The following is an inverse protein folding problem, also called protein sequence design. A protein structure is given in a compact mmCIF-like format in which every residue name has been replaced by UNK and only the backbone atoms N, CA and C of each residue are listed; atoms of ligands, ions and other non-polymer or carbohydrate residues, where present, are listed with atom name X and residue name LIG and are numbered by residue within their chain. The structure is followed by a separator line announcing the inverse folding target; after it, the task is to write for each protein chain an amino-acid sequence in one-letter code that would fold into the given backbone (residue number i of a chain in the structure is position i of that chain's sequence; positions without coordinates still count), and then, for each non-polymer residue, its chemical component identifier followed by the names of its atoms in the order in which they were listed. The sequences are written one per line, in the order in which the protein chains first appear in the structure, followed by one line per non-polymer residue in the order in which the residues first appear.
data_IF_225411053225
#
_entry.id   IF_225411053225
#
_cell.length_a   1.000
_cell.length_b   1.000
_cell.length_c   1.000
_cell.angle_alpha   90.00
_cell.angle_beta   90.00
_cell.angle_gamma   90.00
#
_symmetry.space_group_name_H-M   'P 1'
#
loop_
_entity.id
_entity.type
_entity.pdbx_description
1 polymer ?
#
# COMPACT_ATOMS: atom_id res chain seq x y z
N UNK A 1 26.55 -7.49 16.63
CA UNK A 1 26.40 -7.12 15.60
C UNK A 1 25.05 -7.00 15.03
N UNK A 2 25.23 -6.21 14.72
CA UNK A 2 23.59 -5.43 14.51
C UNK A 2 22.81 -6.20 13.04
N UNK A 3 21.73 -6.12 13.53
CA UNK A 3 20.59 -7.22 12.06
C UNK A 3 21.06 -6.57 11.04
N UNK A 4 20.78 -7.07 9.87
CA UNK A 4 20.83 -6.44 8.66
C UNK A 4 19.63 -5.40 8.48
N UNK A 5 18.28 -5.60 9.36
CA UNK A 5 17.49 -4.88 8.90
C UNK A 5 17.64 -3.49 9.58
N UNK A 6 18.55 -3.36 10.52
CA UNK A 6 18.66 -1.84 10.69
C UNK A 6 19.87 -1.08 9.96
N UNK A 7 20.96 -1.70 9.22
CA UNK A 7 21.86 -1.21 8.59
C UNK A 7 21.11 -0.49 6.79
N UNK A 8 20.56 -1.53 6.49
CA UNK A 8 19.31 -0.73 5.58
C UNK A 8 18.69 0.44 5.86
N UNK A 9 18.08 0.62 6.77
CA UNK A 9 17.82 1.96 6.80
C UNK A 9 19.05 3.12 7.51
N UNK A 10 20.22 2.74 8.22
CA UNK A 10 20.91 3.64 8.53
C UNK A 10 21.81 3.97 7.24
N UNK A 11 21.86 3.06 6.03
CA UNK A 11 23.18 3.15 5.25
C UNK A 11 22.12 4.26 3.99
N UNK A 12 20.76 4.91 4.52
CA UNK A 12 20.14 5.52 3.58
C UNK A 12 20.15 7.10 4.76
N UNK A 13 20.28 6.59 5.34
CA UNK A 13 20.75 8.23 6.71
C UNK A 13 21.89 8.95 6.72
N UNK A 14 22.66 7.93 6.07
CA UNK A 14 24.24 8.63 5.68
C UNK A 14 24.75 9.35 4.99
N UNK A 15 24.09 9.20 3.39
CA UNK A 15 24.54 9.31 2.09
C UNK A 15 23.91 10.44 1.58
N UNK A 16 22.66 10.87 2.12
CA UNK A 16 22.28 12.10 1.91
C UNK A 16 22.23 13.54 3.35
N UNK A 17 22.98 13.65 3.62
CA UNK A 17 23.55 14.60 4.86
C UNK A 17 23.81 15.65 4.05
N UNK A 18 24.22 15.97 2.97
CA UNK A 18 24.97 17.21 2.30
C UNK A 18 24.48 17.84 1.28
N UNK A 19 23.38 17.25 0.35
CA UNK A 19 22.98 17.96 -0.52
C UNK A 19 21.42 18.56 -0.23
N UNK A 20 20.61 18.72 0.68
CA UNK A 20 19.27 19.07 0.93
C UNK A 20 19.25 20.47 1.38
N UNK A 21 20.27 21.08 1.74
CA UNK A 21 20.02 22.67 2.18
C UNK A 21 19.63 23.69 1.07
N UNK A 22 18.22 24.36 1.16
CA UNK A 22 17.78 25.18 0.20
C UNK A 22 16.38 24.90 -0.72
N UNK A 23 14.93 24.76 0.34
CA UNK A 23 13.94 25.14 -0.11
C UNK A 23 12.86 25.51 0.63
N UNK A 24 12.41 26.66 0.79
CA UNK A 24 11.86 27.41 1.90
C UNK A 24 10.43 26.77 2.08
N UNK A 25 10.03 26.35 3.29
CA UNK A 25 8.93 25.04 3.30
C UNK A 25 7.56 25.84 3.25
N UNK A 26 7.34 27.15 2.80
CA UNK A 26 5.93 27.75 2.85
C UNK A 26 5.29 27.08 1.51
N UNK A 27 4.05 26.89 1.73
CA UNK A 27 2.91 26.37 1.06
C UNK A 27 3.62 25.15 0.27
N UNK A 28 3.62 23.96 0.98
CA UNK A 28 3.56 22.61 0.72
C UNK A 28 1.46 22.60 -0.05
N UNK A 29 1.48 22.16 -1.78
CA UNK A 29 0.35 21.75 -2.20
C UNK A 29 -0.83 21.08 -1.26
N UNK A 30 -0.22 19.93 -0.33
CA UNK A 30 -0.89 19.36 0.40
C UNK A 30 -1.95 19.77 1.67
N UNK A 31 -1.49 21.55 1.71
CA UNK A 31 -2.47 22.20 2.47
C UNK A 31 -3.28 23.50 2.23
N UNK A 32 -2.47 23.50 1.11
CA UNK A 32 -3.54 25.27 0.77
C UNK A 32 -4.43 24.53 -0.73
N UNK A 33 -4.06 23.80 -1.97
CA UNK A 33 -4.46 23.19 -2.59
C UNK A 33 -5.48 22.08 -2.84
N UNK A 34 -6.57 22.54 -3.22
CA UNK A 34 -7.44 21.39 -4.17
C UNK A 34 -6.90 21.35 -5.20
N UNK A 35 -6.35 20.56 -6.13
CA UNK A 35 -6.01 20.87 -7.63
C UNK A 35 -7.43 20.49 -8.00
N UNK A 36 -7.24 20.14 -9.73
CA UNK A 36 -8.68 20.14 -10.22
C UNK A 36 -9.17 18.56 -10.23
N UNK A 37 -10.34 17.89 -9.98
CA UNK A 37 -10.64 16.59 -9.62
C UNK A 37 -9.85 15.51 -10.73
N UNK A 38 -9.30 14.60 -10.04
CA UNK A 38 -8.70 13.62 -11.78
C UNK A 38 -9.85 13.11 -12.52
N UNK A 39 -9.60 13.05 -13.42
CA UNK A 39 -10.52 11.84 -14.23
C UNK A 39 -10.62 11.08 -14.11
N UNK A 40 -11.68 10.08 -13.97
CA UNK A 40 -12.11 8.63 -13.55
C UNK A 40 -10.80 7.88 -14.75
N UNK A 41 -10.39 6.84 -13.79
CA UNK A 41 -9.75 5.75 -14.41
C UNK A 41 -10.49 5.30 -15.31
N UNK A 42 -9.81 4.97 -16.70
CA UNK A 42 -9.98 4.53 -17.79
C UNK A 42 -10.35 2.76 -17.94
N UNK A 43 -11.81 2.32 -17.44
CA UNK A 43 -11.94 0.43 -17.69
C UNK A 43 -11.72 -0.13 -18.75
N UNK A 44 -10.50 -1.14 -18.55
CA UNK A 44 -10.12 -2.04 -19.69
C UNK A 44 -11.30 -3.09 -19.92
N UNK A 45 -12.03 -3.73 -18.96
CA UNK A 45 -12.37 -4.47 -18.62
C UNK A 45 -13.23 -4.74 -17.48
N UNK A 46 -14.23 -6.12 -17.14
CA UNK A 46 -15.14 -5.95 -16.71
C UNK A 46 -15.80 -7.52 -16.59
N UNK A 47 -15.89 -7.54 -15.68
CA UNK A 47 -16.91 -9.25 -15.54
C UNK A 47 -17.51 -9.25 -14.25
N UNK A 48 -18.54 -10.27 -14.18
CA UNK A 48 -19.68 -10.18 -12.79
C UNK A 48 -19.50 -9.30 -11.93
N UNK A 49 -20.83 -8.87 -11.21
CA UNK A 49 -21.30 -7.34 -10.55
C UNK A 49 -20.51 -7.95 -9.06
N UNK A 50 -19.93 -6.68 -8.60
CA UNK A 50 -19.76 -6.65 -7.32
C UNK A 50 -20.68 -6.39 -5.69
N UNK A 51 -20.16 -7.60 -5.11
CA UNK A 51 -21.36 -7.66 -3.73
C UNK A 51 -20.83 -8.90 -2.66
N UNK A 52 -18.95 -8.94 -2.85
CA UNK A 52 -18.63 -9.66 -1.81
C UNK A 52 -18.17 -8.23 -0.21
N UNK A 53 -18.13 -9.16 0.52
CA UNK A 53 -17.54 -8.27 1.74
C UNK A 53 -16.51 -8.02 1.43
N UNK A 54 -15.35 -8.50 0.74
CA UNK A 54 -13.91 -8.77 0.58
C UNK A 54 -14.03 -7.76 -0.50
N UNK A 55 -12.64 -6.96 -0.99
CA UNK A 55 -12.18 -6.10 -1.99
C UNK A 55 -10.71 -6.95 -1.63
N UNK A 56 -10.26 -7.54 -2.85
CA UNK A 56 -8.63 -7.90 -3.36
C UNK A 56 -7.87 -6.65 -4.17
N UNK A 57 -7.59 -5.68 -3.84
CA UNK A 57 -6.99 -4.61 -4.55
C UNK A 57 -5.77 -4.90 -5.01
N UNK A 58 -5.52 -4.53 -6.36
CA UNK A 58 -4.26 -5.20 -6.82
C UNK A 58 -4.16 -3.98 -7.69
N UNK A 59 -2.47 -3.67 -7.78
CA UNK A 59 -1.92 -2.69 -8.54
C UNK A 59 -0.65 -3.60 -9.40
N UNK A 60 -0.92 -3.41 -10.65
CA UNK A 60 -0.14 -3.43 -11.30
C UNK A 60 0.33 -2.84 -12.13
N UNK A 61 1.82 -2.68 -12.15
CA UNK A 61 3.11 -1.78 -13.10
C UNK A 61 3.35 -3.46 -13.41
N UNK A 62 4.39 -4.06 -13.06
CA UNK A 62 5.04 -4.86 -13.18
C UNK A 62 4.39 -6.33 -13.93
N UNK A 63 3.80 -6.12 -15.09
CA UNK A 63 2.61 -7.88 -15.53
C UNK A 63 3.31 -9.14 -15.68
N UNK A 64 4.44 -9.41 -15.71
CA UNK A 64 5.47 -10.23 -15.74
C UNK A 64 5.46 -11.34 -14.40
N UNK A 65 5.34 -10.11 -13.55
CA UNK A 65 4.89 -11.12 -11.91
C UNK A 65 3.95 -10.82 -11.90
N UNK A 66 2.70 -10.48 -12.20
CA UNK A 66 0.95 -10.34 -11.96
C UNK A 66 0.80 -11.96 -12.12
N UNK A 67 0.96 -13.03 -12.69
CA UNK A 67 0.52 -14.48 -12.50
C UNK A 67 0.70 -15.00 -11.15
N UNK A 68 1.39 -14.60 -10.73
CA UNK A 68 2.33 -15.30 -8.80
C UNK A 68 1.27 -14.77 -8.26
N UNK A 69 0.72 -13.32 -8.42
CA UNK A 69 0.61 -12.63 -7.10
C UNK A 69 -1.26 -12.84 -7.38
N UNK A 70 -1.50 -13.45 -9.34
CA UNK A 70 -2.78 -14.02 -8.84
C UNK A 70 -3.15 -14.95 -8.56
N UNK A 71 -1.75 -15.92 -8.65
CA UNK A 71 -2.02 -17.91 -8.15
C UNK A 71 -2.20 -17.38 -6.65
N UNK A 72 -1.82 -16.35 -5.90
CA UNK A 72 -1.88 -15.99 -4.26
C UNK A 72 -3.07 -15.73 -3.43
N UNK A 73 -3.86 -15.10 -4.37
CA UNK A 73 -5.46 -14.58 -4.56
C UNK A 73 -6.43 -15.48 -4.46
N UNK A 74 -5.86 -16.70 -4.81
CA UNK A 74 -6.38 -17.91 -4.86
C UNK A 74 -6.35 -18.85 -2.78
N UNK A 75 -5.58 -18.02 -2.54
CA UNK A 75 -5.79 -18.16 -0.79
C UNK A 75 -7.22 -17.78 -0.21
N UNK A 76 -7.86 -16.70 -0.63
CA UNK A 76 -8.84 -16.13 0.34
C UNK A 76 -9.81 -17.23 -0.29
N UNK A 77 -10.74 -17.67 1.03
CA UNK A 77 -11.35 -18.72 1.44
C UNK A 77 -12.60 -18.54 1.15
N UNK A 78 -13.12 -16.70 0.80
CA UNK A 78 -14.80 -16.07 0.68
C UNK A 78 -14.59 -15.54 -0.65
N UNK A 79 -15.60 -15.75 -0.89
CA UNK A 79 -16.02 -14.96 -2.36
C UNK A 79 -15.80 -13.06 -1.96
N UNK A 80 -15.03 -12.65 -2.96
CA UNK A 80 -14.29 -11.36 -2.73
C UNK A 80 -14.06 -10.62 -4.66
N UNK A 81 -14.62 -9.80 -4.07
CA UNK A 81 -14.28 -8.74 -5.72
C UNK A 81 -13.16 -8.36 -6.27
N UNK A 82 -12.46 -8.41 -7.04
CA UNK A 82 -11.22 -8.31 -7.60
C UNK A 82 -11.16 -6.67 -8.33
N UNK A 83 -10.25 -5.56 -7.42
CA UNK A 83 -10.10 -4.84 -8.08
C UNK A 83 -9.00 -4.18 -8.78
N UNK A 84 -8.53 -4.38 -9.97
CA UNK A 84 -7.22 -4.14 -10.47
C UNK A 84 -7.23 -2.99 -11.51
N UNK A 85 -5.92 -2.32 -10.82
CA UNK A 85 -5.43 -0.99 -11.40
C UNK A 85 -4.45 -1.34 -12.39
N UNK A 86 -3.81 -1.02 -13.44
CA UNK A 86 -2.45 -0.78 -14.32
C UNK A 86 -2.10 -0.31 -15.08
N UNK A 87 -1.00 0.06 -15.22
CA UNK A 87 -0.46 1.42 -15.88
C UNK A 87 -0.01 0.97 -17.11
N UNK A 88 0.01 0.08 -17.75
CA UNK A 88 -0.15 -0.58 -19.14
C UNK A 88 -2.03 -1.76 -19.21
N UNK A 89 -1.86 -0.98 -20.60
CA UNK A 89 -2.55 -1.94 -21.27
C UNK A 89 -2.73 -3.31 -20.90
N UNK A 90 -3.69 -3.85 -20.24
CA UNK A 90 -3.91 -5.01 -19.25
C UNK A 90 -4.95 -6.06 -20.03
N UNK A 91 -5.30 -7.09 -20.55
CA UNK A 91 -6.37 -8.02 -20.88
C UNK A 91 -5.79 -9.09 -19.40
N UNK A 92 -6.76 -8.88 -18.66
CA UNK A 92 -6.76 -9.89 -17.40
C UNK A 92 -7.36 -11.03 -18.44
N UNK A 93 -6.36 -12.31 -18.43
CA UNK A 93 -6.52 -13.59 -18.72
C UNK A 93 -8.06 -14.10 -18.75
N UNK A 94 -8.70 -14.28 -19.52
CA UNK A 94 -10.11 -15.50 -18.82
C UNK A 94 -10.11 -16.51 -18.35
N UNK A 95 -9.07 -16.42 -17.45
CA UNK A 95 -8.60 -17.97 -16.73
C UNK A 95 -8.69 -17.10 -15.13
N UNK A 96 -8.67 -15.72 -14.87
CA UNK A 96 -8.39 -15.27 -13.80
C UNK A 96 -10.62 -15.26 -12.98
N UNK A 97 -11.70 -15.53 -14.15
CA UNK A 97 -12.81 -15.24 -13.95
C UNK A 97 -13.60 -16.27 -12.79
N UNK A 98 -12.54 -17.60 -12.56
CA UNK A 98 -13.28 -18.55 -11.33
C UNK A 98 -13.54 -18.68 -10.15
N UNK A 99 -12.46 -17.71 -9.32
CA UNK A 99 -12.16 -17.60 -8.05
C UNK A 99 -12.81 -16.46 -7.52
N UNK A 100 -12.48 -15.34 -8.69
CA UNK A 100 -13.26 -14.15 -7.79
C UNK A 100 -14.52 -13.93 -7.88
N UNK A 101 -15.34 -13.30 -7.39
CA UNK A 101 -16.67 -13.24 -7.28
C UNK A 101 -17.27 -12.28 -8.57
N UNK A 102 -16.43 -11.17 -8.36
CA UNK A 102 -16.31 -10.04 -10.10
C UNK A 102 -14.89 -9.51 -9.99
N UNK A 103 -14.52 -8.92 -11.30
CA UNK A 103 -12.98 -8.27 -11.52
C UNK A 103 -13.50 -7.09 -12.55
N UNK A 104 -12.76 -5.83 -12.17
CA UNK A 104 -12.82 -5.17 -12.87
C UNK A 104 -11.56 -4.21 -12.86
N UNK A 105 -10.49 -3.90 -14.20
CA UNK A 105 -9.49 -3.41 -14.89
C UNK A 105 -9.65 -2.19 -14.90
N UNK A 106 -9.11 -1.23 -14.31
CA UNK A 106 -8.69 0.21 -14.61
C UNK A 106 -7.10 0.35 -15.34
N UNK A 107 -7.45 1.28 -16.29
CA UNK A 107 -6.20 2.21 -16.35
C UNK A 107 -5.44 3.18 -15.97
N UNK A 108 -4.51 3.59 -15.38
CA UNK A 108 -4.03 4.32 -14.89
C UNK A 108 -2.70 4.44 -15.00
N UNK A 109 -2.35 6.46 -14.61
CA UNK A 109 -0.89 6.82 -14.79
C UNK A 109 0.26 6.12 -13.62
N UNK A 110 1.82 5.79 -14.67
CA UNK A 110 2.71 5.71 -13.31
C UNK A 110 3.21 6.94 -12.39
N UNK A 111 2.07 7.05 -11.93
CA UNK A 111 2.03 8.38 -10.77
C UNK A 111 2.01 8.05 -9.15
N UNK A 112 2.85 8.50 -8.25
CA UNK A 112 2.29 7.64 -6.73
C UNK A 112 2.79 6.13 -6.53
N UNK A 113 3.31 5.54 -7.54
CA UNK A 113 3.25 4.30 -7.78
C UNK A 113 2.22 3.15 -7.26
N UNK A 114 1.81 2.56 -6.04
CA UNK A 114 0.79 1.83 -5.56
C UNK A 114 -0.08 2.66 -4.90
N UNK A 115 0.10 3.94 -4.60
CA UNK A 115 -1.07 4.89 -3.48
C UNK A 115 -1.54 5.14 -4.31
N UNK A 116 -0.98 6.10 -5.36
CA UNK A 116 -2.31 6.63 -6.08
C UNK A 116 -2.99 6.81 -7.16
N UNK A 117 -3.18 5.05 -7.28
CA UNK A 117 -4.21 4.36 -7.94
C UNK A 117 -5.08 3.57 -7.42
N UNK A 118 -4.63 3.97 -5.85
CA UNK A 118 -5.34 3.11 -4.45
C UNK A 118 -6.33 4.12 -4.24
N UNK A 119 -5.86 5.63 -4.22
CA UNK A 119 -6.95 7.00 -3.76
C UNK A 119 -7.64 6.81 -4.65
N UNK A 120 -7.49 6.57 -6.41
CA UNK A 120 -7.97 6.80 -7.43
C UNK A 120 -9.50 5.85 -7.24
N UNK A 121 -9.39 4.69 -6.68
CA UNK A 121 -10.15 4.02 -6.76
C UNK A 121 -11.22 4.42 -5.92
N UNK A 122 -10.55 4.65 -4.60
CA UNK A 122 -11.61 4.97 -3.07
C UNK A 122 -11.93 6.41 -3.83
N UNK A 123 -11.59 7.52 -4.55
CA UNK A 123 -12.53 8.77 -4.69
C UNK A 123 -13.12 8.33 -6.00
N UNK A 124 -13.54 7.26 -6.68
CA UNK A 124 -13.80 7.21 -7.51
C UNK A 124 -15.68 6.07 -7.11
N UNK A 125 -15.15 5.62 -5.52
CA UNK A 125 -16.05 5.11 -5.00
C UNK A 125 -16.28 3.57 -5.13
N UNK A 126 -15.09 3.06 -5.81
CA UNK A 126 -15.10 1.46 -5.62
C UNK A 126 -14.60 0.76 -4.70
N UNK A 127 -14.29 1.40 -3.36
CA UNK A 127 -14.15 0.80 -2.27
C UNK A 127 -15.28 0.76 -1.24
N UNK A 128 -16.32 1.81 -1.56
CA UNK A 128 -17.68 1.79 -0.83
C UNK A 128 -18.00 0.57 -1.08
N UNK A 129 -18.95 -0.03 0.52
CA UNK A 129 -19.93 -1.55 0.35
C UNK A 129 -19.16 -2.43 1.42
N UNK A 130 -17.65 -2.51 1.11
CA UNK A 130 -16.53 -3.60 1.44
C UNK A 130 -16.59 -3.23 3.22
N UNK A 131 -16.28 -4.23 3.88
CA UNK A 131 -15.71 -4.64 5.16
C UNK A 131 -14.28 -4.50 5.22
N UNK A 132 -13.40 -5.39 4.22
CA UNK A 132 -12.33 -5.52 4.44
C UNK A 132 -11.57 -5.53 2.58
N UNK A 133 -10.25 -5.27 2.71
CA UNK A 133 -9.80 -4.92 1.54
C UNK A 133 -8.26 -6.09 2.04
N UNK A 134 -7.40 -6.87 0.82
CA UNK A 134 -6.36 -7.14 0.87
C UNK A 134 -5.63 -6.17 -0.24
N UNK A 135 -4.93 -5.67 -0.02
CA UNK A 135 -3.98 -4.84 -1.24
C UNK A 135 -2.84 -5.16 -1.20
N UNK A 136 -2.72 -5.53 -2.55
CA UNK A 136 -1.10 -6.32 -3.18
C UNK A 136 -0.88 -5.32 -4.39
N UNK A 137 0.37 -5.36 -4.58
CA UNK A 137 0.76 -4.88 -5.92
C UNK A 137 1.74 -5.44 -6.18
N UNK A 138 1.88 -5.59 -7.87
CA UNK A 138 3.65 -5.79 -8.53
C UNK A 138 4.47 -5.27 -7.88
N UNK A 139 5.27 -5.85 -7.96
CA UNK A 139 6.40 -5.25 -6.95
C UNK A 139 8.56 -5.81 -7.95
N UNK A 140 8.68 -4.95 -8.26
CA UNK A 140 10.33 -5.11 -8.86
C UNK A 140 11.48 -4.64 -7.59
N UNK A 141 12.48 -4.67 -7.44
CA UNK A 141 13.27 -3.72 -6.74
C UNK A 141 14.33 -3.98 -7.54
N UNK A 142 14.39 -2.51 -8.59
CA UNK A 142 15.78 -2.39 -9.13
C UNK A 142 17.18 -2.21 -8.97
N UNK A 143 17.40 -2.76 -7.33
CA UNK A 143 18.52 -2.52 -7.17
C UNK A 143 19.99 -3.18 -7.09
N UNK A 144 19.78 -3.90 -8.08
CA UNK A 144 21.24 -4.90 -8.13
C UNK A 144 21.28 -5.68 -9.85
N UNK A 145 21.43 -4.16 -10.84
CA UNK A 145 22.08 -4.59 -11.84
C UNK A 145 23.64 -4.05 -11.46
N UNK A 146 23.76 -3.32 -11.01
CA UNK A 146 25.10 -2.95 -10.22
C UNK A 146 25.54 -3.64 -8.96
N UNK A 147 26.57 -5.22 -9.51
CA UNK A 147 26.45 -5.73 -8.29
C UNK A 147 27.66 -5.18 -7.04
N UNK A 148 27.00 -4.86 -5.74
CA UNK A 148 27.62 -5.38 -4.66
C UNK A 148 27.41 -4.81 -3.27
N UNK A 149 27.48 -5.96 -2.51
CA UNK A 149 27.12 -5.55 -0.66
C UNK A 149 26.45 -6.34 0.16
N UNK A 150 25.09 -7.02 -0.83
CA UNK A 150 24.25 -7.49 -0.16
C UNK A 150 23.74 -8.86 -0.99
N UNK A 151 23.77 -9.47 0.37
CA UNK A 151 23.11 -10.85 -0.26
C UNK A 151 21.20 -11.38 0.02
N UNK A 152 20.61 -11.47 -1.82
CA UNK A 152 18.63 -11.64 -0.94
C UNK A 152 18.21 -10.81 -2.09
N UNK A 153 17.27 -11.65 -3.15
CA UNK A 153 16.97 -10.86 -3.84
C UNK A 153 15.79 -10.39 -4.58
N UNK A 154 15.58 -9.20 -4.93
CA UNK A 154 14.64 -8.39 -4.90
C UNK A 154 12.86 -8.98 -4.90
N UNK A 155 12.87 -10.39 -5.84
CA UNK A 155 11.83 -11.42 -5.45
C UNK A 155 11.55 -12.01 -3.84
N UNK A 156 12.45 -12.27 -3.39
CA UNK A 156 12.37 -12.70 -1.56
C UNK A 156 11.60 -11.54 -0.73
N UNK A 157 11.91 -10.41 -1.23
CA UNK A 157 11.10 -9.13 -0.30
C UNK A 157 9.87 -9.16 -0.94
N UNK A 158 9.20 -9.27 -2.23
CA UNK A 158 8.32 -9.44 -2.91
C UNK A 158 7.15 -10.25 -2.28
N UNK A 159 8.23 -11.91 -2.19
CA UNK A 159 7.58 -13.10 -1.51
C UNK A 159 7.18 -13.24 -0.47
N UNK A 160 8.24 -12.63 0.26
CA UNK A 160 7.91 -12.35 2.02
C UNK A 160 6.71 -11.34 1.84
N UNK A 161 6.79 -10.32 1.40
CA UNK A 161 5.14 -9.42 1.61
C UNK A 161 4.26 -10.24 1.19
N UNK A 162 4.13 -10.65 0.27
CA UNK A 162 3.22 -11.41 -0.51
C UNK A 162 2.92 -12.66 0.36
N UNK A 163 3.72 -13.60 0.79
CA UNK A 163 3.21 -14.74 1.90
C UNK A 163 2.70 -14.27 3.43
N UNK A 164 3.00 -13.49 3.35
CA UNK A 164 2.99 -12.77 5.05
C UNK A 164 1.00 -12.95 4.85
N UNK A 165 1.08 -12.42 3.64
CA UNK A 165 -0.49 -11.57 3.75
C UNK A 165 -1.26 -12.92 3.19
N UNK A 166 -0.94 -13.42 1.81
CA UNK A 166 -1.37 -14.23 0.95
C UNK A 166 -1.17 -15.90 0.95
N UNK A 167 0.09 -16.00 1.80
CA UNK A 167 0.83 -17.34 1.61
C UNK A 167 0.08 -18.49 1.94
N UNK A 168 -1.00 -18.87 2.61
CA UNK A 168 -2.02 -20.15 2.51
C UNK A 168 -3.64 -19.70 2.62
N UNK A 169 -4.38 -20.59 2.10
CA UNK A 169 -6.02 -20.75 2.88
C UNK A 169 -6.22 -20.76 4.33
N UNK A 170 -5.04 -21.12 4.97
CA UNK A 170 -5.33 -21.22 6.79
C UNK A 170 -4.88 -19.96 7.30
N UNK A 171 -3.49 -19.28 6.43
CA UNK A 171 -3.51 -17.90 6.95
C UNK A 171 -4.33 -17.34 6.69
N UNK A 172 -4.90 -17.14 5.82
CA UNK A 172 -6.13 -16.22 5.09
C UNK A 172 -7.37 -16.13 6.05
N UNK A 173 -7.73 -17.32 6.51
CA UNK A 173 -8.74 -17.74 7.13
C UNK A 173 -8.43 -16.91 8.66
N UNK A 174 -7.30 -17.62 8.86
CA UNK A 174 -7.06 -16.58 10.51
C UNK A 174 -6.86 -14.86 10.77
N UNK A 175 -6.13 -14.41 9.18
CA UNK A 175 -6.71 -13.18 9.48
C UNK A 175 -8.00 -12.82 9.23
N UNK A 176 -8.98 -13.16 8.27
CA UNK A 176 -10.14 -12.74 8.23
C UNK A 176 -10.89 -13.09 9.54
N UNK A 177 -10.55 -14.17 10.57
CA UNK A 177 -11.24 -14.66 11.58
C UNK A 177 -10.65 -13.51 12.61
N UNK A 178 -9.72 -12.78 13.19
CA UNK A 178 -8.97 -11.70 13.48
C UNK A 178 -10.20 -10.77 13.53
N UNK A 179 -9.97 -10.46 12.30
CA UNK A 179 -10.74 -8.87 11.67
C UNK A 179 -12.18 -9.29 12.08
N UNK A 180 -13.16 -10.32 12.31
CA UNK A 180 -13.92 -10.70 12.63
C UNK A 180 -14.37 -10.41 14.42
N UNK A 181 -13.06 -10.80 15.13
CA UNK A 181 -13.34 -11.14 16.51
C UNK A 181 -12.84 -9.90 17.03
N UNK A 182 -12.28 -8.82 16.50
CA UNK A 182 -11.75 -7.91 17.27
C UNK A 182 -12.32 -6.31 15.96
N UNK A 183 -13.15 -5.59 16.48
CA UNK A 183 -13.32 -4.14 16.26
C UNK A 183 -12.12 -3.35 15.94
N UNK A 184 -11.21 -4.00 16.91
CA UNK A 184 -10.22 -2.94 16.81
C UNK A 184 -8.74 -2.92 16.06
N UNK A 185 -9.04 -4.16 15.38
CA UNK A 185 -7.54 -4.76 14.36
C UNK A 185 -8.27 -3.93 13.42
N UNK A 186 -7.29 -3.02 13.12
CA UNK A 186 -7.29 -2.10 11.50
C UNK A 186 -6.92 -2.47 10.21
N UNK A 187 -5.75 -3.35 10.53
CA UNK A 187 -4.78 -3.67 9.68
C UNK A 187 -3.74 -4.65 10.16
N UNK A 188 -3.53 -5.40 9.15
CA UNK A 188 -2.60 -6.74 9.19
C UNK A 188 -1.64 -6.52 8.06
N UNK A 189 -0.08 -6.89 8.38
CA UNK A 189 0.41 -7.14 7.31
C UNK A 189 1.74 -8.06 7.72
N UNK A 190 2.78 -8.50 6.52
CA UNK A 190 3.56 -9.44 6.49
C UNK A 190 4.49 -9.03 7.75
N UNK A 191 5.30 -10.24 8.38
CA UNK A 191 6.21 -10.24 9.50
C UNK A 191 7.25 -9.53 9.63
N UNK A 192 7.56 -8.86 10.26
CA UNK A 192 8.68 -7.71 10.22
C UNK A 192 8.39 -6.48 9.17
N UNK A 193 7.30 -6.16 8.88
CA UNK A 193 7.10 -5.16 7.85
C UNK A 193 6.25 -4.07 8.55
N UNK A 194 5.90 -3.87 9.64
CA UNK A 194 5.65 -2.88 10.88
C UNK A 194 7.23 -1.96 11.36
N UNK A 195 7.59 -0.89 10.21
CA UNK A 195 8.69 -0.09 10.88
C UNK A 195 8.24 1.01 11.65
N UNK A 196 9.23 1.60 12.36
CA UNK A 196 8.91 2.49 13.37
C UNK A 196 9.73 3.91 12.96
N UNK A 197 10.20 4.83 14.31
CA UNK A 197 10.45 6.27 13.93
C UNK A 197 12.13 6.02 12.94
N UNK A 198 12.80 5.34 13.20
CA UNK A 198 14.22 5.45 13.06
C UNK A 198 14.26 5.18 10.85
N UNK A 199 12.54 4.89 10.70
CA UNK A 199 12.39 4.96 9.22
C UNK A 199 11.59 6.63 8.56
N UNK A 200 11.46 7.20 8.92
CA UNK A 200 10.80 8.23 8.98
C UNK A 200 11.35 9.42 7.80
N UNK A 201 12.54 9.53 7.32
CA UNK A 201 13.28 9.74 5.95
C UNK A 201 12.71 11.21 6.07
N UNK A 202 13.26 11.45 4.49
CA UNK A 202 13.04 12.77 4.30
C UNK A 202 11.44 13.14 4.51
N UNK A 203 10.22 12.20 4.33
CA UNK A 203 9.17 12.33 4.31
C UNK A 203 8.38 13.09 5.53
N UNK A 204 9.18 13.35 6.66
CA UNK A 204 8.50 14.30 7.96
C UNK A 204 7.50 15.10 8.01
N UNK A 205 8.31 16.23 7.05
CA UNK A 205 6.98 17.23 6.75
C UNK A 205 5.62 16.89 5.98
N UNK A 206 5.84 16.10 5.25
CA UNK A 206 4.74 15.48 4.46
C UNK A 206 3.60 14.66 5.26
N UNK A 207 4.28 13.50 6.29
CA UNK A 207 3.49 13.31 7.22
C UNK A 207 2.68 13.78 8.44
N UNK A 208 3.43 14.72 8.56
CA UNK A 208 2.81 16.19 9.46
C UNK A 208 1.75 16.59 8.69
N UNK A 209 2.10 17.42 7.56
CA UNK A 209 1.00 17.66 6.95
C UNK A 209 -0.31 17.05 6.41
N UNK A 210 -0.14 15.69 6.19
CA UNK A 210 -1.23 14.88 6.12
C UNK A 210 -2.18 14.97 7.57
N UNK A 211 -1.49 14.35 8.35
CA UNK A 211 -1.63 14.45 9.60
C UNK A 211 -2.52 15.50 10.10
N UNK A 212 -2.35 16.75 9.90
CA UNK A 212 -3.16 18.34 10.18
C UNK A 212 -4.06 18.06 9.25
N UNK A 213 -3.90 17.99 8.24
CA UNK A 213 -5.04 17.46 7.26
C UNK A 213 -6.47 16.29 7.81
N UNK A 214 -5.97 15.48 8.16
CA UNK A 214 -6.54 14.51 9.01
C UNK A 214 -7.06 14.80 10.05
N UNK A 215 -6.94 15.86 10.98
CA UNK A 215 -7.24 15.98 12.59
C UNK A 215 -6.56 15.42 13.64
N UNK A 216 -4.96 14.79 12.76
CA UNK A 216 -4.53 13.75 13.39
C UNK A 216 -2.83 14.22 14.18
N UNK A 217 -2.56 14.06 15.61
CA UNK A 217 -1.53 14.10 15.66
C UNK A 217 -0.32 12.80 15.65
N UNK A 218 0.84 13.31 14.96
CA UNK A 218 1.72 12.70 14.33
C UNK A 218 3.24 13.29 14.97
N UNK A 219 3.41 12.27 16.06
CA UNK A 219 4.52 12.68 17.23
C UNK A 219 5.67 11.15 16.17
N UNK A 220 6.73 12.07 15.79
CA UNK A 220 7.70 10.92 15.50
C UNK A 220 8.19 9.49 16.37
N UNK A 221 8.23 9.56 17.29
CA UNK A 221 8.43 8.44 18.53
C UNK A 221 6.66 7.60 18.16
N UNK A 222 5.97 8.17 18.08
CA UNK A 222 4.67 6.86 17.72
C UNK A 222 4.64 5.87 16.26
N UNK A 223 5.59 6.33 15.04
CA UNK A 223 5.71 5.76 14.67
C UNK A 223 5.21 4.45 14.26
N UNK A 224 4.57 3.95 13.70
CA UNK A 224 4.36 2.51 13.46
C UNK A 224 3.82 2.65 12.03
N UNK A 225 4.07 1.38 11.05
CA UNK A 225 3.60 1.94 9.48
C UNK A 225 4.09 0.25 8.57
N UNK A 226 2.72 0.00 8.20
CA UNK A 226 3.10 -1.03 6.92
C UNK A 226 4.05 -0.93 5.70
N UNK A 227 5.25 -1.32 5.96
CA UNK A 227 6.48 -0.78 4.70
C UNK A 227 6.20 -1.81 3.45
N UNK A 228 6.00 -1.06 2.98
CA UNK A 228 5.90 -2.18 1.47
C UNK A 228 4.43 -1.61 0.77
N UNK A 229 3.51 -1.48 1.84
CA UNK A 229 2.43 -1.39 1.30
C UNK A 229 1.59 -2.41 0.56
N UNK A 230 1.48 -3.68 1.43
CA UNK A 230 1.02 -5.06 1.04
C UNK A 230 0.26 -4.93 2.11
N UNK A 231 -1.02 -5.37 2.91
CA UNK A 231 -1.97 -5.83 3.71
C UNK A 231 -3.34 -6.08 4.09
N UNK A 232 -3.81 -6.64 4.40
CA UNK A 232 -5.16 -6.56 4.77
C UNK A 232 -5.95 -5.79 5.78
N UNK A 233 -6.75 -4.98 5.36
CA UNK A 233 -7.27 -3.62 5.85
C UNK A 233 -8.35 -3.62 6.15
N UNK A 234 -9.47 -3.34 7.38
CA UNK A 234 -10.72 -2.78 7.27
C UNK A 234 -11.01 -1.38 6.20
N UNK A 235 -11.79 -1.55 5.50
CA UNK A 235 -11.91 -0.97 3.94
C UNK A 235 -12.34 0.50 4.09
N UNK A 236 -12.83 0.90 5.88
CA UNK A 236 -13.41 2.02 6.54
C UNK A 236 -11.51 3.03 6.01
N UNK A 237 -10.91 2.39 6.64
CA UNK A 237 -9.28 3.34 6.42
C UNK A 237 -8.99 3.83 5.06
N UNK A 238 -9.35 3.09 4.07
CA UNK A 238 -8.96 3.21 2.93
C UNK A 238 -10.16 4.51 2.79
N UNK A 239 -11.02 4.29 3.13
CA UNK A 239 -12.08 5.41 2.87
C UNK A 239 -12.34 6.95 3.29
N UNK A 240 -11.52 6.88 4.91
CA UNK A 240 -11.02 7.84 5.55
C UNK A 240 -9.55 8.28 4.83
N UNK A 241 -8.99 7.33 4.34
CA UNK A 241 -7.59 7.95 3.69
C UNK A 241 -8.11 9.16 2.69
N UNK A 242 -8.99 8.55 1.61
CA UNK A 242 -9.66 9.06 0.41
C UNK A 242 -10.36 10.29 0.69
N UNK A 243 -11.08 10.62 2.35
CA UNK A 243 -11.16 11.86 2.67
C UNK A 243 -10.70 13.04 2.68
N UNK A 244 -9.24 12.55 2.45
CA UNK A 244 -8.29 13.57 2.38
C UNK A 244 -7.99 14.47 0.94
N UNK A 245 -8.62 13.40 0.17
CA UNK A 245 -9.00 14.22 -1.30
C UNK A 245 -7.86 14.19 -1.76
N UNK A 246 -6.56 14.05 -1.72
CA UNK A 246 -5.31 13.44 -2.45
C UNK A 246 -5.84 13.47 -4.15
N UNK A 247 -4.73 14.08 -4.72
CA UNK A 247 -4.76 14.01 -6.39
C UNK A 247 -3.54 13.93 -6.71
N UNK A 248 -3.56 13.70 -8.42
CA UNK A 248 -2.27 13.36 -8.86
C UNK A 248 -1.76 14.67 -9.05
N UNK A 249 -2.13 16.20 -8.53
CA UNK A 249 -1.48 16.98 -8.64
C UNK A 249 -1.10 17.21 -7.25
N UNK A 250 -1.05 16.58 -6.54
CA UNK A 250 -0.12 16.39 -5.06
C UNK A 250 1.12 15.85 -5.12
N UNK A 251 0.94 14.36 -5.52
CA UNK A 251 1.68 13.79 -5.97
C UNK A 251 3.52 13.69 -7.04
N UNK A 252 4.44 13.49 -6.81
CA UNK A 252 5.45 13.39 -7.54
C UNK A 252 5.33 12.86 -8.97
N UNK A 253 5.89 13.23 -10.36
CA UNK A 253 6.09 12.40 -11.28
C UNK A 253 7.51 11.37 -10.77
N UNK A 254 6.99 9.70 -11.29
CA UNK A 254 7.97 9.48 -11.00
C UNK A 254 9.36 9.27 -11.64
N UNK A 255 10.28 9.30 -11.11
CA UNK A 255 11.75 9.71 -11.89
C UNK A 255 12.34 8.34 -11.38
N UNK A 256 11.87 7.24 -10.10
CA UNK A 256 12.84 6.50 -9.11
C UNK A 256 13.45 6.69 -7.91
N UNK A 257 12.72 7.39 -7.26
CA UNK A 257 13.24 8.39 -6.47
C UNK A 257 12.72 7.07 -4.77
N UNK A 258 13.68 7.15 -4.15
CA UNK A 258 13.82 5.64 -3.28
C UNK A 258 12.91 6.35 -1.80
N UNK A 259 13.05 8.03 -1.32
CA UNK A 259 12.29 8.28 -0.15
C UNK A 259 11.90 9.96 -0.70
N UNK A 260 11.37 10.86 0.30
CA UNK A 260 10.80 12.01 0.19
C UNK A 260 9.60 12.15 -1.08
N UNK A 261 9.00 11.58 -1.20
CA UNK A 261 7.54 11.61 -1.87
C UNK A 261 6.16 11.42 -1.23
N UNK A 262 5.30 12.01 -2.03
CA UNK A 262 4.45 11.85 -1.19
C UNK A 262 3.62 10.82 -0.82
N UNK A 263 3.87 9.44 -2.06
CA UNK A 263 3.50 8.21 -2.10
C UNK A 263 4.00 6.83 -0.61
N UNK A 264 5.59 7.58 -0.73
CA UNK A 264 6.12 7.34 0.84
C UNK A 264 5.63 8.09 2.18
N UNK A 265 5.21 9.40 1.89
CA UNK A 265 4.29 9.55 3.15
C UNK A 265 3.24 9.57 3.76
N UNK A 266 2.18 9.09 2.74
CA UNK A 266 1.16 8.13 3.00
C UNK A 266 1.13 7.31 3.31
N UNK A 267 2.33 6.19 2.44
CA UNK A 267 2.27 4.72 3.33
C UNK A 267 2.62 5.02 5.03
N UNK A 268 3.73 6.01 5.39
CA UNK A 268 3.66 6.44 6.72
C UNK A 268 3.10 6.89 7.83
N UNK A 269 1.88 7.85 7.02
CA UNK A 269 0.60 8.56 7.49
C UNK A 269 -0.51 7.70 7.87
N UNK A 270 -0.30 6.51 6.92
CA UNK A 270 -1.58 5.08 6.75
C UNK A 270 -1.72 4.64 8.63
N UNK A 271 -0.23 4.06 8.70
CA UNK A 271 -0.02 3.91 10.20
C UNK A 271 -0.11 4.66 11.59
N UNK A 272 -0.55 6.32 11.44
CA UNK A 272 -1.12 6.96 12.01
C UNK A 272 -2.47 7.20 12.21
N UNK A 273 -3.01 6.87 10.89
CA UNK A 273 -4.56 6.92 10.58
C UNK A 273 -5.25 5.66 11.43
N UNK A 274 -4.40 4.18 10.75
CA UNK A 274 -4.61 2.93 11.84
C UNK A 274 -4.88 3.51 13.10
N UNK A 275 -3.63 4.05 13.62
CA UNK A 275 -3.47 4.10 15.00
C UNK A 275 -4.62 5.15 15.95
N UNK A 276 -5.24 6.03 14.98
CA UNK A 276 -6.17 6.87 15.33
C UNK A 276 -7.47 5.93 15.32
N UNK A 277 -7.53 4.79 14.84
CA UNK A 277 -8.84 4.27 14.55
C UNK A 277 -8.99 2.42 15.68
N UNK A 278 -7.70 2.27 15.99
CA UNK A 278 -7.43 0.88 16.20
C UNK A 278 -5.89 0.33 16.15
N UNK A 279 -5.54 -0.93 15.98
CA UNK A 279 -4.13 -1.47 15.93
C UNK A 279 -3.91 -1.78 14.27
N UNK A 280 -2.54 -1.93 13.99
CA UNK A 280 -1.88 -2.84 13.20
C UNK A 280 -0.63 -3.75 13.90
N UNK A 281 -0.79 -5.09 13.11
CA UNK A 281 -0.36 -5.90 13.78
C UNK A 281 0.20 -6.52 12.45
N UNK A 282 1.44 -7.58 12.65
CA UNK A 282 1.89 -8.84 11.70
C UNK A 282 0.82 -10.27 11.92
N UNK A 283 1.21 -10.78 10.34
CA UNK A 283 0.18 -11.67 10.62
C UNK A 283 0.58 -13.18 11.45
N UNK A 284 2.11 -13.24 12.32
CA UNK A 284 2.19 -13.73 13.29
C UNK A 284 2.21 -13.72 14.44
N UNK A 285 1.72 -12.34 14.35
CA UNK A 285 1.18 -11.59 16.09
C UNK A 285 -0.40 -12.33 16.40
N UNK A 286 -0.93 -12.71 14.73
CA UNK A 286 -2.36 -13.22 15.25
C UNK A 286 -2.66 -14.84 15.58
N UNK A 287 -3.29 -14.82 16.98
CA UNK A 287 -3.21 -16.08 17.69
C UNK A 287 -3.35 -17.27 16.44
N UNK A 288 -2.96 -18.38 17.20
CA UNK A 288 -3.29 -19.82 16.04
C UNK A 288 -4.73 -19.97 16.54
N UNK A 289 -5.79 -19.87 16.12
CA UNK A 289 -6.97 -19.98 16.27
C UNK A 289 -7.23 -21.93 16.66
#
# INVERSE_FOLDING_TARGET
MIPWRVRAALAAAVTLGEQLVHAPREAWPLLTARPAADPPPLELSRRGEPGARIAAVLHCHFPDVLPGLLGALEAIPEPFDLLVTTTAPLVLPDVLPSFAASAVVWQVDNQGRDILPLLRLVEAGHLEGYELACKVHTKKSSWRETGDRFSGDGAQWRDALVGGVLGSAAQVRRIIAAFDGDPALMMVTAPGQVLGPQYWGANGPLVRALARRAGITARPADLRFAAGSMYWVRAEVLRRLGALGLRSGHFDRERGQDDGTTAHAVERFLGYLVASTGRLVTSDEIAPG
#
